data_IF_134270504039
#
_entry.id   IF_134270504039
#
_cell.length_a   1.000
_cell.length_b   1.000
_cell.length_c   1.000
_cell.angle_alpha   90.00
_cell.angle_beta   90.00
_cell.angle_gamma   90.00
#
_symmetry.space_group_name_H-M   'P 1'
#
loop_
_entity.id
_entity.type
_entity.pdbx_description
1 polymer ?
#
# COMPACT_ATOMS: atom_id res chain seq x y z
N UNK A 1 -8.86 -22.55 -75.38
CA UNK A 1 -7.21 -21.94 -76.35
C UNK A 1 -8.36 -20.46 -76.57
N UNK A 2 -7.37 -18.92 -76.09
CA UNK A 2 -7.28 -18.25 -75.63
C UNK A 2 -8.20 -17.21 -76.63
N UNK A 3 -9.16 -15.82 -76.49
CA UNK A 3 -9.40 -14.91 -77.08
C UNK A 3 -10.08 -14.01 -76.14
N UNK A 4 -9.31 -13.14 -76.17
CA UNK A 4 -9.48 -11.49 -75.91
C UNK A 4 -10.47 -10.83 -74.82
N UNK A 5 -9.52 -10.05 -73.97
CA UNK A 5 -10.03 -8.93 -72.97
C UNK A 5 -10.74 -7.79 -73.56
N UNK A 6 -11.56 -7.53 -73.49
CA UNK A 6 -12.21 -5.86 -73.30
C UNK A 6 -13.16 -5.78 -72.59
N UNK A 7 -12.71 -4.32 -71.99
CA UNK A 7 -13.99 -3.47 -71.86
C UNK A 7 -13.75 -3.31 -69.69
N UNK A 8 -12.61 -2.54 -69.39
CA UNK A 8 -12.50 -1.55 -68.29
C UNK A 8 -12.69 0.00 -68.78
N UNK A 9 -13.70 0.51 -68.23
CA UNK A 9 -13.86 2.21 -69.13
C UNK A 9 -13.13 2.81 -67.40
N UNK A 10 -12.07 3.57 -68.22
CA UNK A 10 -11.24 4.82 -67.43
C UNK A 10 -12.23 5.47 -67.41
N UNK A 11 -12.64 5.96 -65.92
CA UNK A 11 -13.58 6.90 -65.43
C UNK A 11 -12.46 8.90 -65.57
N UNK A 12 -13.12 9.51 -65.68
CA UNK A 12 -12.52 10.57 -65.70
C UNK A 12 -12.48 11.50 -64.40
N UNK A 13 -11.17 11.67 -64.24
CA UNK A 13 -10.54 12.56 -62.79
C UNK A 13 -11.43 13.39 -62.65
N UNK A 14 -12.22 13.83 -61.50
CA UNK A 14 -13.40 15.02 -61.28
C UNK A 14 -12.33 16.29 -61.34
N UNK A 15 -13.31 17.79 -61.90
CA UNK A 15 -12.58 18.57 -62.20
C UNK A 15 -12.02 19.31 -61.09
N UNK A 16 -12.38 19.29 -59.68
CA UNK A 16 -12.19 19.98 -59.15
C UNK A 16 -11.17 19.63 -57.76
N UNK A 17 -10.47 18.30 -57.88
CA UNK A 17 -9.32 18.16 -57.30
C UNK A 17 -8.51 19.03 -57.18
N UNK A 18 -8.45 20.85 -56.53
CA UNK A 18 -8.00 21.40 -56.02
C UNK A 18 -6.34 21.56 -56.14
N UNK A 19 -5.52 21.25 -57.11
CA UNK A 19 -3.83 21.73 -57.45
C UNK A 19 -3.94 22.17 -55.98
N UNK A 20 -3.09 21.42 -54.83
CA UNK A 20 -2.27 22.37 -53.44
C UNK A 20 -1.36 23.25 -53.92
N UNK A 21 -1.59 24.62 -54.32
CA UNK A 21 -0.66 25.52 -54.29
C UNK A 21 0.30 25.88 -53.65
N UNK A 22 1.85 25.70 -54.27
CA UNK A 22 2.72 24.91 -53.52
C UNK A 22 2.78 26.84 -52.84
N UNK A 23 2.32 26.83 -51.69
CA UNK A 23 3.02 28.12 -50.76
C UNK A 23 4.61 28.67 -51.48
N UNK A 24 4.35 29.91 -51.70
CA UNK A 24 6.01 30.74 -51.46
C UNK A 24 6.65 30.82 -50.54
N UNK A 25 7.86 30.00 -50.31
CA UNK A 25 8.17 29.98 -49.24
C UNK A 25 9.29 31.24 -49.06
N UNK A 26 9.05 32.06 -48.23
CA UNK A 26 9.97 33.22 -48.04
C UNK A 26 11.52 32.98 -47.68
N UNK A 27 12.46 33.55 -48.10
CA UNK A 27 13.70 33.36 -47.82
C UNK A 27 13.68 33.85 -46.18
N UNK A 28 13.23 34.87 -45.99
CA UNK A 28 13.43 35.66 -44.79
C UNK A 28 13.22 34.67 -43.46
N UNK A 29 12.31 33.28 -43.28
CA UNK A 29 11.76 32.44 -42.66
C UNK A 29 12.42 31.18 -42.49
N UNK A 30 13.44 31.06 -41.63
CA UNK A 30 14.18 29.97 -41.55
C UNK A 30 13.65 29.38 -40.35
N UNK A 31 13.32 28.31 -40.65
CA UNK A 31 13.38 27.05 -39.56
C UNK A 31 14.56 26.72 -38.62
N UNK A 32 14.61 27.18 -37.33
CA UNK A 32 15.37 27.17 -36.30
C UNK A 32 15.02 26.05 -35.11
N UNK A 33 14.35 25.19 -35.18
CA UNK A 33 14.33 23.84 -33.76
C UNK A 33 15.39 23.93 -33.00
N UNK A 34 14.99 23.93 -31.75
CA UNK A 34 15.58 23.66 -30.76
C UNK A 34 15.85 22.46 -30.18
N UNK A 35 17.38 22.16 -29.28
CA UNK A 35 17.40 20.73 -29.31
C UNK A 35 16.64 20.40 -27.74
N UNK A 36 16.09 19.86 -27.39
CA UNK A 36 15.52 19.84 -25.72
C UNK A 36 16.14 18.72 -25.60
N UNK A 37 17.27 17.87 -25.79
CA UNK A 37 17.78 16.80 -25.16
C UNK A 37 18.92 17.04 -24.18
N UNK A 38 19.27 16.59 -23.42
CA UNK A 38 20.28 16.92 -22.31
C UNK A 38 21.72 17.52 -22.87
N UNK A 39 21.97 18.49 -22.27
CA UNK A 39 22.76 19.40 -23.03
C UNK A 39 22.32 20.50 -23.95
N UNK A 40 21.46 20.26 -24.44
CA UNK A 40 20.87 21.20 -25.52
C UNK A 40 20.24 22.97 -25.23
N UNK A 41 19.56 23.33 -25.74
CA UNK A 41 19.00 24.24 -25.39
C UNK A 41 18.06 24.26 -24.17
N UNK A 42 18.02 25.56 -23.63
CA UNK A 42 17.00 25.31 -22.18
C UNK A 42 15.26 25.01 -22.43
N UNK A 43 14.92 23.68 -21.43
CA UNK A 43 13.74 23.28 -21.66
C UNK A 43 12.71 24.29 -21.89
N UNK A 44 11.60 23.52 -22.14
CA UNK A 44 10.22 24.60 -22.52
C UNK A 44 9.87 24.24 -21.14
N UNK A 45 8.68 25.19 -20.98
CA UNK A 45 8.18 24.85 -19.91
C UNK A 45 6.83 24.09 -20.03
N UNK A 46 7.03 23.00 -19.02
CA UNK A 46 6.47 21.44 -18.55
C UNK A 46 5.63 21.73 -17.75
N UNK A 47 4.53 20.64 -17.89
CA UNK A 47 3.66 20.33 -16.47
C UNK A 47 4.46 19.76 -15.03
N UNK A 48 4.76 20.92 -13.78
CA UNK A 48 5.18 20.16 -12.82
C UNK A 48 4.46 20.01 -11.95
N UNK A 49 3.57 20.16 -11.97
CA UNK A 49 2.20 19.44 -10.99
C UNK A 49 2.62 18.21 -10.47
N UNK A 50 3.07 17.41 -10.74
CA UNK A 50 3.58 16.46 -10.16
C UNK A 50 4.93 16.51 -8.79
N UNK A 51 5.99 17.77 -9.81
CA UNK A 51 6.82 17.74 -8.99
C UNK A 51 6.75 18.66 -8.06
N UNK A 52 5.73 19.87 -7.91
CA UNK A 52 5.54 20.59 -7.39
C UNK A 52 5.69 20.51 -5.48
N UNK A 53 6.31 21.44 -4.99
CA UNK A 53 6.33 21.31 -3.50
C UNK A 53 5.07 21.57 -2.79
N UNK A 54 4.00 20.89 -2.92
CA UNK A 54 3.20 21.38 -2.04
C UNK A 54 2.62 21.44 -0.90
N UNK A 55 1.71 22.58 -0.41
CA UNK A 55 1.56 22.78 1.44
C UNK A 55 1.22 22.30 1.70
N UNK A 56 1.71 22.44 3.27
CA UNK A 56 1.27 21.40 4.70
C UNK A 56 0.57 21.01 4.20
N UNK A 57 -0.99 21.49 4.38
CA UNK A 57 -2.13 20.95 4.69
C UNK A 57 -2.73 19.97 3.33
N UNK A 58 -2.41 20.05 1.90
CA UNK A 58 -2.53 19.18 0.81
C UNK A 58 -1.44 18.09 1.43
N UNK A 59 -0.70 18.10 1.61
CA UNK A 59 0.72 16.76 1.79
C UNK A 59 -0.06 15.89 3.07
N UNK A 60 -0.68 16.24 3.95
CA UNK A 60 -1.11 15.73 4.80
C UNK A 60 -2.35 15.05 4.31
N UNK A 61 -2.95 15.80 3.98
CA UNK A 61 -4.54 15.57 3.49
C UNK A 61 -3.97 13.97 2.53
N UNK A 62 -3.44 14.23 1.43
CA UNK A 62 -2.72 12.98 0.49
C UNK A 62 -1.97 11.92 1.13
N UNK A 63 -1.24 12.49 2.07
CA UNK A 63 -0.72 11.22 3.06
C UNK A 63 -1.49 10.52 3.95
N UNK A 64 -2.85 10.99 4.54
CA UNK A 64 -3.89 10.28 5.24
C UNK A 64 -4.90 9.35 4.34
N UNK A 65 -4.58 9.79 3.28
CA UNK A 65 -5.36 9.35 2.55
C UNK A 65 -4.33 7.86 1.33
N UNK A 66 -3.15 8.26 1.59
CA UNK A 66 -2.37 6.89 1.60
C UNK A 66 -2.59 5.63 2.36
N UNK A 67 -2.28 6.63 3.70
CA UNK A 67 -1.89 5.45 4.92
C UNK A 67 -3.60 4.74 4.90
N UNK A 68 -4.35 5.52 4.94
CA UNK A 68 -5.66 4.60 4.84
C UNK A 68 -5.65 3.07 3.80
N UNK A 69 -4.82 3.23 2.89
CA UNK A 69 -4.94 2.49 1.85
C UNK A 69 -4.03 1.29 2.01
N UNK A 70 -2.94 2.04 3.03
CA UNK A 70 -1.57 1.01 2.71
C UNK A 70 -1.80 0.07 4.06
N UNK A 71 -2.41 0.70 5.04
CA UNK A 71 -2.53 -0.25 6.73
C UNK A 71 -4.02 -0.99 6.23
N UNK A 72 -3.68 -2.05 6.79
CA UNK A 72 -4.60 -3.10 6.90
C UNK A 72 -5.70 -2.60 7.95
N UNK A 73 -7.05 -2.38 7.27
CA UNK A 73 -8.46 -1.87 7.42
C UNK A 73 -9.02 -2.46 8.37
N UNK A 74 -9.52 -2.66 9.71
CA UNK A 74 -10.44 -3.66 10.01
C UNK A 74 -11.56 -3.97 9.36
N UNK A 75 -12.37 -4.70 9.26
CA UNK A 75 -13.97 -4.83 8.51
C UNK A 75 -15.09 -3.73 9.17
N UNK A 76 -15.40 -3.57 10.39
CA UNK A 76 -15.88 -1.94 10.94
C UNK A 76 -15.75 -1.04 10.55
N UNK A 77 -14.27 -0.58 9.70
CA UNK A 77 -14.27 0.46 9.10
C UNK A 77 -14.61 -0.03 7.34
N UNK A 78 -13.59 -0.88 7.31
CA UNK A 78 -13.93 -1.16 6.34
C UNK A 78 -15.29 -1.10 5.31
N UNK A 79 -16.32 -1.48 6.03
CA UNK A 79 -17.82 -1.39 5.21
C UNK A 79 -18.30 -0.35 4.55
N UNK A 80 -17.13 0.87 5.23
CA UNK A 80 -17.98 2.30 4.71
C UNK A 80 -17.55 2.52 3.23
N UNK A 81 -16.38 1.89 2.96
CA UNK A 81 -15.77 1.75 1.76
C UNK A 81 -16.92 0.92 0.46
N UNK A 82 -17.29 -0.05 1.19
CA UNK A 82 -18.78 -0.94 0.28
C UNK A 82 -19.89 -0.27 0.11
N UNK A 83 -19.81 1.17 -0.06
CA UNK A 83 -20.89 2.21 -0.55
C UNK A 83 -21.93 1.34 -1.74
N UNK A 84 -23.51 1.72 -2.01
CA UNK A 84 -24.19 1.38 -2.97
C UNK A 84 -23.72 2.29 -4.19
N UNK A 85 -23.88 1.48 -5.61
CA UNK A 85 -23.85 1.83 -6.78
C UNK A 85 -24.32 2.96 -7.40
N UNK A 86 -23.71 4.22 -8.11
CA UNK A 86 -24.28 5.32 -8.68
C UNK A 86 -25.68 5.05 -9.18
N UNK A 87 -26.23 4.37 -9.88
CA UNK A 87 -27.35 4.16 -10.43
C UNK A 87 -28.73 3.77 -9.03
N UNK A 88 -28.25 2.92 -8.24
CA UNK A 88 -29.15 2.69 -7.12
C UNK A 88 -29.24 3.67 -5.93
N UNK A 89 -28.49 4.55 -6.07
CA UNK A 89 -28.27 5.84 -5.30
C UNK A 89 -28.57 7.48 -6.11
N UNK A 90 -29.15 7.03 -7.33
CA UNK A 90 -30.00 8.04 -8.21
C UNK A 90 -31.49 7.92 -7.90
N UNK A 91 -31.82 6.59 -7.61
CA UNK A 91 -33.55 5.97 -7.41
C UNK A 91 -33.64 6.47 -5.87
N UNK A 92 -33.01 5.37 -4.92
CA UNK A 92 -32.90 6.29 -3.41
C UNK A 92 -33.11 7.76 -3.49
N UNK A 93 -32.33 8.58 -4.48
CA UNK A 93 -32.67 10.04 -3.88
C UNK A 93 -33.61 10.63 -4.40
N UNK A 94 -33.74 9.78 -5.68
CA UNK A 94 -34.84 10.34 -6.18
C UNK A 94 -36.32 10.48 -5.02
N UNK A 95 -36.66 9.07 -4.64
CA UNK A 95 -37.63 8.75 -3.54
C UNK A 95 -37.47 9.84 -2.56
N UNK A 96 -35.72 9.83 -1.68
CA UNK A 96 -35.80 10.32 -0.75
C UNK A 96 -36.22 11.84 -1.20
N UNK A 97 -36.21 12.72 -2.08
CA UNK A 97 -36.35 14.32 -2.03
C UNK A 97 -38.08 14.56 -2.35
N UNK A 98 -38.73 13.58 -2.62
CA UNK A 98 -40.03 13.47 -2.66
C UNK A 98 -40.80 13.68 -0.75
N UNK A 99 -39.67 13.15 -0.50
CA UNK A 99 -40.29 13.21 1.12
C UNK A 99 -39.58 14.05 2.09
N UNK A 100 -38.32 14.96 1.75
CA UNK A 100 -37.65 16.53 1.63
C UNK A 100 -38.35 16.88 2.63
N UNK A 101 -38.27 17.17 4.40
CA UNK A 101 -38.63 18.02 5.19
C UNK A 101 -39.00 19.59 5.09
N UNK A 102 -39.41 20.11 5.60
CA UNK A 102 -40.31 21.55 4.96
C UNK A 102 -38.94 22.75 4.78
N UNK A 103 -39.14 23.82 4.39
CA UNK A 103 -37.89 24.36 4.69
C UNK A 103 -38.41 25.55 5.98
N UNK A 104 -37.55 26.39 6.61
CA UNK A 104 -37.83 27.45 7.22
C UNK A 104 -39.03 28.25 7.32
N UNK A 105 -38.75 29.04 5.75
CA UNK A 105 -39.79 29.58 5.07
C UNK A 105 -40.67 29.12 4.65
N UNK A 106 -41.14 27.94 3.99
CA UNK A 106 -42.37 27.33 4.16
C UNK A 106 -43.08 26.92 5.51
N UNK A 107 -42.14 26.81 6.34
CA UNK A 107 -42.57 26.47 7.54
C UNK A 107 -43.75 27.48 8.37
N UNK A 108 -43.16 28.86 7.68
CA UNK A 108 -43.56 30.30 8.43
C UNK A 108 -44.76 30.63 7.51
N UNK A 109 -44.67 30.11 5.95
CA UNK A 109 -45.97 30.61 5.56
C UNK A 109 -47.44 29.55 5.98
N UNK A 110 -46.84 28.44 6.21
CA UNK A 110 -47.65 27.22 6.49
C UNK A 110 -48.47 27.79 8.07
N UNK A 111 -47.47 28.29 8.82
CA UNK A 111 -47.65 29.00 10.08
C UNK A 111 -48.55 30.27 9.88
N UNK A 112 -48.48 30.68 8.73
CA UNK A 112 -49.29 31.83 8.71
C UNK A 112 -50.87 31.83 8.06
N UNK A 113 -50.80 30.74 7.51
CA UNK A 113 -52.40 30.52 6.35
C UNK A 113 -52.66 29.71 7.65
N UNK A 114 -52.00 29.30 8.72
CA UNK A 114 -52.70 28.11 9.32
C UNK A 114 -53.71 29.19 10.25
N UNK A 115 -52.70 30.13 11.15
CA UNK A 115 -52.97 31.70 12.06
C UNK A 115 -54.04 31.84 11.58
N UNK A 116 -54.30 32.28 9.96
CA UNK A 116 -55.28 32.93 9.28
C UNK A 116 -56.50 32.26 9.55
N UNK A 117 -56.24 30.61 9.30
CA UNK A 117 -57.42 30.27 9.13
C UNK A 117 -58.70 29.38 10.35
N UNK A 118 -57.59 30.20 11.65
CA UNK A 118 -57.98 30.01 13.04
C UNK A 118 -58.43 31.45 13.29
N UNK A 119 -58.16 32.49 12.85
CA UNK A 119 -58.84 33.54 12.79
C UNK A 119 -59.96 33.54 12.31
N UNK A 120 -60.41 33.17 11.13
CA UNK A 120 -61.41 32.71 9.95
C UNK A 120 -62.42 31.74 11.10
N UNK A 121 -62.12 31.07 12.02
CA UNK A 121 -62.97 30.63 12.68
C UNK A 121 -63.32 28.92 12.18
N UNK A 122 -62.61 28.45 11.15
CA UNK A 122 -61.66 27.23 10.57
C UNK A 122 -61.18 26.68 11.66
N UNK A 123 -61.65 24.91 11.76
CA UNK A 123 -61.26 24.11 12.27
C UNK A 123 -60.11 23.83 11.10
N UNK A 124 -58.79 23.43 11.80
CA UNK A 124 -57.46 23.23 11.13
C UNK A 124 -57.04 21.94 11.22
N UNK A 125 -57.55 20.82 10.27
CA UNK A 125 -57.19 19.81 10.99
C UNK A 125 -56.37 18.97 10.18
N UNK A 126 -55.18 18.76 10.93
CA UNK A 126 -54.04 18.90 9.96
C UNK A 126 -53.27 17.14 9.94
N UNK A 127 -53.20 16.86 8.92
CA UNK A 127 -52.69 15.43 8.97
C UNK A 127 -51.36 15.21 9.19
N UNK A 128 -50.56 14.05 9.88
CA UNK A 128 -49.08 14.14 9.84
C UNK A 128 -48.25 13.65 8.82
N UNK A 129 -47.43 15.13 8.54
CA UNK A 129 -46.72 14.73 7.65
C UNK A 129 -45.90 14.10 7.35
N UNK A 130 -45.90 13.36 6.02
CA UNK A 130 -44.57 11.98 6.35
C UNK A 130 -43.56 12.69 5.49
N UNK A 131 -42.26 12.84 6.24
CA UNK A 131 -41.40 13.65 6.07
C UNK A 131 -39.89 12.25 6.49
N UNK A 132 -38.72 12.76 5.95
CA UNK A 132 -37.03 11.89 6.04
C UNK A 132 -37.02 12.32 7.02
N UNK A 133 -36.77 11.82 8.31
CA UNK A 133 -36.30 11.21 10.02
C UNK A 133 -34.87 11.43 9.44
N UNK A 134 -34.29 12.28 10.17
CA UNK A 134 -32.60 12.60 10.11
C UNK A 134 -31.93 13.36 11.47
N UNK A 135 -30.98 13.20 11.78
CA UNK A 135 -29.87 13.64 13.27
C UNK A 135 -29.47 12.02 13.61
N UNK A 136 -28.73 11.86 13.91
CA UNK A 136 -27.78 10.87 14.51
C UNK A 136 -28.91 10.21 15.52
N UNK A 137 -29.19 10.85 16.72
CA UNK A 137 -29.82 10.14 18.10
C UNK A 137 -31.31 10.14 17.68
N UNK A 138 -31.84 10.88 16.68
CA UNK A 138 -33.56 10.44 16.17
C UNK A 138 -33.63 9.07 15.23
N UNK A 139 -32.74 9.35 14.46
CA UNK A 139 -32.75 7.79 13.96
C UNK A 139 -32.56 6.89 14.74
N UNK A 140 -31.79 6.47 15.99
CA UNK A 140 -31.41 5.57 16.98
C UNK A 140 -32.38 5.26 17.24
N UNK A 141 -33.28 6.32 17.97
CA UNK A 141 -34.07 5.44 18.55
C UNK A 141 -35.59 5.12 17.61
N UNK A 142 -35.27 5.37 16.07
CA UNK A 142 -35.99 4.59 15.43
C UNK A 142 -35.85 3.73 15.05
N UNK A 143 -35.09 2.85 14.76
CA UNK A 143 -33.87 1.99 14.52
C UNK A 143 -34.56 1.18 15.71
N UNK A 144 -34.15 1.51 16.67
CA UNK A 144 -34.30 0.84 18.30
C UNK A 144 -35.88 0.42 18.47
N UNK A 145 -36.73 1.10 18.20
CA UNK A 145 -38.25 1.00 18.02
C UNK A 145 -39.02 0.33 16.84
N UNK A 146 -37.67 -0.28 15.86
CA UNK A 146 -37.98 -0.64 15.31
C UNK A 146 -39.33 0.11 13.85
N UNK A 147 -39.46 1.29 13.98
CA UNK A 147 -39.92 2.46 13.54
C UNK A 147 -39.56 2.69 11.96
N UNK A 148 -38.23 2.63 12.05
CA UNK A 148 -37.68 2.97 10.53
C UNK A 148 -37.88 1.75 9.72
N UNK A 149 -38.08 2.03 8.05
CA UNK A 149 -38.34 1.24 7.30
C UNK A 149 -37.01 1.26 6.53
N UNK A 150 -36.55 1.75 6.23
CA UNK A 150 -34.77 1.79 5.51
C UNK A 150 -33.98 3.14 6.28
N UNK A 151 -32.55 2.70 6.30
CA UNK A 151 -31.84 3.24 7.02
C UNK A 151 -30.88 4.00 6.16
N UNK A 152 -30.48 5.16 5.61
CA UNK A 152 -29.30 5.56 4.60
C UNK A 152 -28.10 6.32 5.64
N UNK A 153 -27.05 5.78 5.32
CA UNK A 153 -25.45 6.00 6.19
C UNK A 153 -24.78 6.68 5.19
N UNK A 154 -24.24 7.67 5.09
CA UNK A 154 -23.62 8.41 4.98
C UNK A 154 -21.55 7.50 4.89
N UNK A 155 -21.08 7.58 3.88
CA UNK A 155 -19.77 6.76 4.04
C UNK A 155 -18.66 7.72 4.49
N UNK A 156 -19.00 9.07 4.53
CA UNK A 156 -17.62 10.09 4.52
C UNK A 156 -18.08 11.20 5.86
N UNK A 157 -18.63 10.37 6.93
CA UNK A 157 -18.95 10.96 8.00
C UNK A 157 -17.69 10.96 8.85
N UNK A 158 -17.34 12.46 9.29
CA UNK A 158 -15.34 12.68 10.15
C UNK A 158 -16.02 13.89 11.29
N UNK A 159 -16.59 12.87 12.65
CA UNK A 159 -15.21 11.46 12.92
C UNK A 159 -16.37 10.21 12.90
N UNK A 160 -15.33 9.39 12.34
CA UNK A 160 -16.51 8.10 11.93
C UNK A 160 -17.06 7.44 13.34
N UNK A 161 -16.58 7.46 14.10
CA UNK A 161 -17.15 6.79 15.60
C UNK A 161 -18.58 6.83 15.78
N UNK A 162 -19.42 8.09 15.01
CA UNK A 162 -20.33 8.54 15.33
C UNK A 162 -21.28 7.66 14.31
N UNK A 163 -20.55 6.94 13.60
CA UNK A 163 -21.46 6.02 12.28
C UNK A 163 -21.27 4.30 11.86
N UNK A 164 -19.58 4.41 13.15
CA UNK A 164 -19.28 2.67 13.02
C UNK A 164 -20.09 1.87 13.41
N UNK A 165 -21.20 1.87 14.86
CA UNK A 165 -21.68 1.09 15.29
C UNK A 165 -23.16 1.24 15.04
N UNK A 166 -23.49 1.66 13.85
CA UNK A 166 -24.82 2.01 13.21
C UNK A 166 -25.43 0.75 12.17
N UNK A 167 -24.21 0.47 11.48
CA UNK A 167 -25.18 -1.21 10.64
C UNK A 167 -25.24 -2.12 11.85
N UNK A 168 -24.30 -2.15 12.86
CA UNK A 168 -24.25 -3.38 13.56
C UNK A 168 -25.52 -3.57 14.55
N UNK A 169 -26.28 -2.00 14.66
CA UNK A 169 -27.53 -1.82 15.18
C UNK A 169 -28.42 -1.77 14.52
N UNK A 170 -28.87 -1.59 12.94
CA UNK A 170 -29.47 -1.95 12.00
C UNK A 170 -29.53 -3.21 11.84
N UNK A 171 -28.82 -4.30 11.87
CA UNK A 171 -28.55 -5.80 11.41
C UNK A 171 -29.10 -6.27 13.02
N UNK A 172 -28.92 -5.85 13.82
CA UNK A 172 -29.20 -6.24 15.44
C UNK A 172 -31.15 -6.02 15.45
N UNK A 173 -31.64 -5.27 15.42
CA UNK A 173 -32.70 -4.61 15.21
C UNK A 173 -33.97 -4.73 13.89
N UNK A 174 -33.01 -5.99 12.64
CA UNK A 174 -33.81 -6.29 11.62
C UNK A 174 -34.81 -4.94 10.65
N UNK A 175 -33.54 -4.18 10.95
CA UNK A 175 -33.58 -2.69 10.13
C UNK A 175 -32.88 -2.59 8.53
N UNK A 176 -33.91 -2.66 7.08
CA UNK A 176 -32.85 -2.70 6.26
C UNK A 176 -31.59 -1.39 6.48
N UNK A 177 -30.10 -1.24 6.02
CA UNK A 177 -30.11 -0.44 5.72
C UNK A 177 -28.29 -0.21 4.66
N UNK A 178 -28.43 1.05 4.08
CA UNK A 178 -27.82 1.38 3.01
C UNK A 178 -26.75 2.52 3.08
N UNK A 179 -25.37 2.23 2.35
CA UNK A 179 -24.46 3.20 2.56
C UNK A 179 -24.45 4.06 1.60
N UNK A 180 -24.42 5.28 1.58
CA UNK A 180 -24.14 5.79 0.26
C UNK A 180 -23.03 6.80 0.22
N UNK A 181 -22.81 7.09 -1.37
CA UNK A 181 -21.48 8.31 -1.19
C UNK A 181 -21.74 9.28 -1.15
N UNK A 182 -21.49 10.25 0.10
CA UNK A 182 -21.46 11.64 0.09
C UNK A 182 -22.35 11.98 1.47
N UNK A 183 -22.20 12.48 2.14
CA UNK A 183 -23.19 13.24 3.64
C UNK A 183 -23.53 14.38 2.86
N UNK A 184 -22.79 15.15 2.03
CA UNK A 184 -23.34 16.18 1.56
C UNK A 184 -24.68 16.14 0.46
N UNK A 185 -24.72 15.29 -0.18
CA UNK A 185 -25.77 14.74 -1.14
C UNK A 185 -27.14 14.19 0.05
N UNK A 186 -27.05 14.01 1.36
CA UNK A 186 -27.89 13.81 2.47
C UNK A 186 -28.03 15.40 2.93
N UNK A 187 -27.10 15.92 3.08
CA UNK A 187 -27.65 17.28 3.67
C UNK A 187 -28.34 17.81 3.08
N UNK A 188 -28.34 17.76 1.14
CA UNK A 188 -28.96 18.48 0.64
C UNK A 188 -30.71 18.52 0.29
N UNK A 189 -30.67 17.39 1.09
CA UNK A 189 -32.39 16.30 0.57
C UNK A 189 -32.74 17.51 2.17
N UNK A 190 -32.41 17.39 2.99
CA UNK A 190 -32.56 17.83 4.20
C UNK A 190 -32.46 19.64 4.52
N UNK A 191 -32.08 20.26 3.81
CA UNK A 191 -32.04 21.52 4.08
C UNK A 191 -30.42 22.08 4.58
N UNK A 192 -29.58 21.24 5.15
CA UNK A 192 -28.29 21.23 5.71
C UNK A 192 -27.15 21.27 5.16
N UNK A 193 -25.91 21.48 5.61
CA UNK A 193 -24.48 21.44 4.93
C UNK A 193 -24.55 19.87 4.95
N UNK A 194 -24.73 19.17 6.22
CA UNK A 194 -23.86 17.72 5.67
C UNK A 194 -25.12 17.02 6.85
N UNK A 195 -25.28 15.55 6.32
CA UNK A 195 -26.02 14.65 7.01
C UNK A 195 -25.56 13.03 7.37
N UNK A 196 -24.95 12.55 8.77
CA UNK A 196 -24.80 11.29 8.77
C UNK A 196 -25.54 10.73 8.00
N UNK A 197 -27.04 10.39 8.84
CA UNK A 197 -27.64 9.57 8.70
C UNK A 197 -29.10 10.03 8.36
N UNK A 198 -30.32 9.16 7.82
CA UNK A 198 -31.31 9.25 7.47
C UNK A 198 -32.36 8.43 7.66
N UNK A 199 -33.26 8.02 8.22
CA UNK A 199 -34.49 7.31 8.25
C UNK A 199 -35.91 7.52 7.58
N UNK A 200 -36.34 6.67 6.54
CA UNK A 200 -37.49 6.49 6.22
C UNK A 200 -38.21 5.48 7.10
N UNK A 201 -39.17 6.31 7.44
CA UNK A 201 -40.50 5.53 8.48
C UNK A 201 -41.99 5.49 7.88
N UNK A 202 -42.54 6.04 6.87
CA UNK A 202 -43.70 5.83 6.27
C UNK A 202 -43.55 6.67 4.95
N UNK A 203 -44.01 6.23 4.06
CA UNK A 203 -44.22 7.02 2.63
C UNK A 203 -45.70 6.62 1.90
N UNK A 204 -45.91 7.63 1.42
CA UNK A 204 -47.23 7.36 0.26
C UNK A 204 -46.90 6.28 -0.04
N UNK A 205 -48.72 5.22 -0.16
CA UNK A 205 -48.64 4.06 -0.84
C UNK A 205 -48.28 3.51 -2.08
N UNK A 206 -48.48 5.25 -2.61
CA UNK A 206 -47.94 5.27 -4.32
C UNK A 206 -46.59 5.02 -4.43
N UNK A 207 -45.38 5.42 -3.28
CA UNK A 207 -44.27 4.54 -4.00
C UNK A 207 -43.52 3.68 -2.67
N UNK A 208 -44.92 2.88 -2.38
CA UNK A 208 -44.39 1.68 -1.13
C UNK A 208 -43.67 0.56 -2.08
N UNK A 209 -44.37 0.63 -3.35
CA UNK A 209 -43.72 -0.53 -3.92
C UNK A 209 -42.13 -0.33 -4.32
N UNK A 210 -41.94 0.63 -4.80
CA UNK A 210 -40.67 1.26 -5.18
C UNK A 210 -39.66 1.64 -4.02
N UNK A 211 -40.25 1.73 -3.17
CA UNK A 211 -39.54 1.78 -1.48
C UNK A 211 -39.01 0.20 -1.08
N UNK A 212 -40.19 -0.73 -1.34
CA UNK A 212 -40.07 -2.08 -1.13
C UNK A 212 -38.65 -2.81 -2.25
N UNK A 213 -38.92 -2.23 -3.01
CA UNK A 213 -38.07 -2.99 -4.12
C UNK A 213 -36.58 -2.48 -3.56
N UNK A 214 -36.42 -1.30 -3.18
CA UNK A 214 -34.90 -1.00 -2.85
C UNK A 214 -34.30 -1.66 -1.80
N UNK A 215 -35.34 -1.70 -0.48
CA UNK A 215 -35.50 -2.41 0.95
C UNK A 215 -34.73 -3.90 0.15
N UNK A 216 -35.61 -4.52 -0.29
CA UNK A 216 -35.16 -5.80 -0.83
C UNK A 216 -33.69 -6.10 -0.91
N UNK A 217 -33.61 -5.35 -2.38
CA UNK A 217 -31.90 -4.97 -2.61
C UNK A 217 -30.88 -5.02 -1.69
N UNK A 218 -31.03 -3.89 -1.02
CA UNK A 218 -30.30 -3.11 0.04
C UNK A 218 -30.16 -4.35 1.46
N UNK A 219 -31.64 -4.94 1.66
CA UNK A 219 -31.49 -6.07 2.53
C UNK A 219 -30.26 -7.37 2.34
N UNK A 220 -30.38 -7.86 1.18
CA UNK A 220 -29.67 -8.81 0.27
C UNK A 220 -28.06 -8.05 0.23
N UNK A 221 -28.06 -7.26 -0.06
CA UNK A 221 -26.39 -6.64 -0.08
C UNK A 221 -26.03 -6.20 1.14
N UNK A 222 -26.34 -5.69 1.96
CA UNK A 222 -25.67 -5.47 2.97
C UNK A 222 -26.07 -5.75 4.84
N UNK A 223 -27.49 -6.22 4.76
CA UNK A 223 -28.00 -6.96 6.45
C UNK A 223 -27.85 -8.34 6.06
N UNK A 224 -27.76 -9.04 4.61
CA UNK A 224 -27.79 -10.98 5.21
C UNK A 224 -26.42 -11.22 4.16
N UNK A 225 -25.42 -10.28 3.77
CA UNK A 225 -23.94 -10.23 4.05
C UNK A 225 -23.13 -10.15 5.00
N UNK A 226 -22.68 -11.24 5.09
CA UNK A 226 -21.84 -11.96 6.46
C UNK A 226 -20.18 -11.70 5.81
N UNK A 227 -19.95 -11.55 4.72
CA UNK A 227 -18.64 -11.15 4.34
C UNK A 227 -18.44 -9.72 4.43
N UNK A 228 -19.65 -8.73 4.48
CA UNK A 228 -18.68 -7.22 5.16
C UNK A 228 -18.48 -7.03 6.57
N UNK A 229 -18.84 -8.29 7.29
CA UNK A 229 -18.37 -8.64 8.73
C UNK A 229 -16.87 -8.76 8.88
N UNK A 230 -16.68 -9.90 7.87
CA UNK A 230 -15.34 -10.18 7.74
C UNK A 230 -14.09 -9.64 7.05
N UNK A 231 -14.81 -9.37 5.69
CA UNK A 231 -13.24 -8.39 5.32
C UNK A 231 -12.73 -7.82 5.70
N UNK A 232 -11.57 -7.76 5.59
CA UNK A 232 -10.58 -6.82 5.99
C UNK A 232 -10.00 -5.74 5.06
N UNK A 233 -10.26 -4.90 5.05
CA UNK A 233 -9.97 -3.64 3.73
C UNK A 233 -8.25 -3.40 4.24
N UNK A 234 -7.62 -2.50 2.57
CA UNK A 234 -6.44 -1.91 2.94
C UNK A 234 -5.12 -2.93 1.97
N UNK A 235 -4.32 -2.97 2.44
CA UNK A 235 -3.05 -3.69 2.01
C UNK A 235 -2.62 -3.60 0.81
N UNK A 236 -3.24 -1.98 -0.02
CA UNK A 236 -2.69 -2.27 -0.97
C UNK A 236 -1.74 -1.11 -1.64
N UNK A 237 -1.02 -2.32 -2.22
CA UNK A 237 0.75 -1.08 -2.49
C UNK A 237 -0.01 -0.25 -3.53
N UNK A 238 2.05 0.91 -3.02
CA UNK A 238 1.75 1.76 -4.96
C UNK A 238 2.20 0.99 -6.23
N UNK A 239 1.47 1.90 -6.87
CA UNK A 239 1.46 1.36 -8.22
C UNK A 239 2.95 1.33 -8.74
N UNK A 240 4.30 2.11 -8.24
CA UNK A 240 5.31 1.29 -8.93
C UNK A 240 5.94 0.10 -8.18
N UNK A 241 5.34 0.00 -6.91
CA UNK A 241 5.76 -1.33 -6.50
C UNK A 241 4.73 -2.14 -6.95
N UNK A 242 3.68 -2.54 -7.29
CA UNK A 242 3.07 -2.63 -7.92
C UNK A 242 3.58 -3.42 -9.52
N UNK A 243 4.09 -2.34 -10.41
CA UNK A 243 4.85 -2.59 -11.30
C UNK A 243 5.93 -3.37 -11.07
N UNK A 244 6.33 -3.56 -10.05
CA UNK A 244 8.24 -4.11 -10.29
C UNK A 244 7.89 -5.60 -9.69
N UNK A 245 6.65 -5.56 -8.59
CA UNK A 245 6.13 -6.66 -8.38
C UNK A 245 5.92 -7.73 -9.93
N UNK A 246 4.86 -7.34 -10.64
CA UNK A 246 4.32 -7.40 -12.05
C UNK A 246 5.68 -8.01 -12.89
N UNK A 247 6.51 -7.20 -12.54
CA UNK A 247 7.60 -7.57 -13.78
C UNK A 247 8.57 -8.52 -12.97
N UNK A 248 8.77 -8.58 -11.41
CA UNK A 248 9.35 -9.94 -11.61
C UNK A 248 8.34 -11.31 -11.44
N UNK A 249 7.34 -10.86 -11.32
CA UNK A 249 6.58 -12.51 -11.54
C UNK A 249 6.51 -12.91 -13.01
N UNK A 250 6.41 -11.89 -13.67
CA UNK A 250 6.17 -12.12 -15.39
C UNK A 250 7.85 -12.65 -16.16
N UNK A 251 8.69 -12.76 -14.88
CA UNK A 251 10.21 -12.91 -15.11
C UNK A 251 9.80 -14.37 -14.82
N UNK A 252 9.17 -14.69 -13.90
CA UNK A 252 9.72 -16.15 -13.19
C UNK A 252 8.61 -17.04 -13.67
N UNK A 253 7.48 -16.58 -14.46
CA UNK A 253 6.70 -16.89 -15.11
C UNK A 253 7.22 -17.87 -16.09
N UNK A 254 7.83 -16.75 -17.15
CA UNK A 254 8.88 -17.07 -18.20
C UNK A 254 9.79 -18.22 -18.30
N UNK A 255 10.74 -18.15 -16.99
CA UNK A 255 11.43 -18.87 -16.82
C UNK A 255 10.78 -20.78 -15.92
N UNK A 256 9.51 -20.57 -15.51
CA UNK A 256 8.76 -21.83 -15.12
C UNK A 256 8.22 -21.84 -16.45
N UNK A 257 7.81 -21.24 -17.34
CA UNK A 257 7.15 -21.84 -18.93
C UNK A 257 8.69 -22.65 -19.44
N UNK A 258 9.52 -22.00 -19.61
CA UNK A 258 10.65 -22.21 -20.02
C UNK A 258 11.55 -23.53 -19.68
N UNK A 259 10.95 -23.70 -18.42
CA UNK A 259 11.09 -25.04 -17.68
C UNK A 259 10.52 -26.30 -17.85
N UNK A 260 9.13 -25.91 -18.07
CA UNK A 260 7.72 -27.18 -18.27
C UNK A 260 8.46 -27.53 -20.07
N UNK A 261 8.64 -26.97 -21.04
CA UNK A 261 8.74 -26.63 -22.18
C UNK A 261 7.65 -26.37 -23.09
N UNK A 262 6.83 -25.17 -22.24
CA UNK A 262 6.10 -24.58 -23.06
C UNK A 262 6.81 -23.62 -23.69
N UNK A 263 6.46 -23.26 -24.80
CA UNK A 263 7.06 -21.76 -25.64
C UNK A 263 6.11 -20.88 -25.01
N UNK A 264 6.65 -19.33 -24.57
CA UNK A 264 5.85 -18.96 -24.08
C UNK A 264 4.93 -17.91 -25.41
N UNK A 265 3.86 -17.90 -24.89
CA UNK A 265 3.06 -17.14 -26.66
C UNK A 265 3.16 -16.25 -26.65
N UNK A 266 3.51 -15.66 -27.91
CA UNK A 266 3.84 -14.30 -27.94
C UNK A 266 2.56 -13.42 -27.33
N UNK A 267 2.31 -12.49 -26.65
CA UNK A 267 1.05 -12.13 -26.06
C UNK A 267 0.00 -11.20 -26.92
N UNK A 268 -0.89 -12.06 -26.52
CA UNK A 268 -2.54 -10.68 -26.30
C UNK A 268 -2.41 -10.19 -25.55
N UNK A 269 -2.46 -8.97 -25.38
CA UNK A 269 -2.74 -8.13 -24.38
C UNK A 269 -4.16 -7.83 -24.59
N UNK A 270 -4.53 -8.55 -22.91
CA UNK A 270 -6.08 -8.20 -22.84
C UNK A 270 -6.38 -6.85 -21.80
N UNK A 271 -6.78 -5.84 -22.73
CA UNK A 271 -7.36 -4.87 -21.75
C UNK A 271 -8.84 -5.01 -21.21
N UNK A 272 -8.53 -4.42 -19.68
CA UNK A 272 -9.89 -5.14 -19.06
C UNK A 272 -11.06 -4.30 -19.67
N UNK A 273 -11.72 -4.63 -20.51
CA UNK A 273 -13.00 -4.31 -21.45
C UNK A 273 -12.40 -4.40 -22.99
N UNK A 274 -13.65 -5.83 -23.35
CA UNK A 274 -13.85 -6.47 -24.20
C UNK A 274 -13.72 -5.71 -25.66
N UNK A 275 -12.70 -5.27 -26.00
CA UNK A 275 -12.68 -5.40 -27.65
C UNK A 275 -11.48 -5.78 -28.27
N UNK A 276 -11.39 -6.89 -28.96
CA UNK A 276 -10.40 -7.51 -29.38
C UNK A 276 -10.25 -6.81 -30.98
N UNK A 277 -9.51 -5.70 -30.86
CA UNK A 277 -8.67 -5.33 -32.18
C UNK A 277 -7.46 -5.73 -32.86
N UNK A 278 -7.21 -6.55 -34.04
CA UNK A 278 -6.00 -6.84 -34.42
C UNK A 278 -5.44 -5.84 -35.18
N UNK A 279 -4.42 -5.24 -34.38
CA UNK A 279 -3.09 -4.23 -35.14
C UNK A 279 -3.01 -4.59 -36.29
N UNK A 280 -2.42 -3.79 -36.69
CA UNK A 280 -1.41 -3.76 -37.65
C UNK A 280 0.02 -3.82 -37.71
N UNK A 281 0.92 -4.55 -38.54
CA UNK A 281 2.48 -4.74 -38.13
C UNK A 281 3.26 -3.30 -37.66
N UNK A 282 2.46 -1.94 -38.80
CA UNK A 282 3.30 -1.01 -38.19
C UNK A 282 3.28 -0.22 -36.95
N UNK A 283 1.87 -0.71 -36.28
CA UNK A 283 1.52 0.04 -35.11
C UNK A 283 2.37 -0.56 -33.76
N UNK A 284 2.89 -2.27 -33.85
CA UNK A 284 3.49 -3.08 -33.34
C UNK A 284 4.89 -2.42 -33.10
N UNK A 285 5.53 -1.88 -34.60
CA UNK A 285 6.64 -1.30 -34.63
C UNK A 285 6.80 0.24 -33.82
N UNK A 286 5.75 0.62 -33.73
CA UNK A 286 5.79 2.13 -33.20
C UNK A 286 5.38 2.08 -31.30
N UNK A 287 4.91 0.92 -31.04
CA UNK A 287 4.65 0.43 -29.27
C UNK A 287 5.60 -0.20 -29.12
N UNK A 288 6.51 -0.90 -30.23
CA UNK A 288 7.43 -1.56 -29.12
C UNK A 288 8.80 -0.37 -29.13
N UNK A 289 8.83 0.44 -29.86
CA UNK A 289 9.70 1.92 -30.22
C UNK A 289 9.59 2.45 -28.78
N UNK A 290 8.48 3.07 -28.30
CA UNK A 290 8.15 3.73 -27.22
C UNK A 290 8.27 3.13 -25.93
N UNK A 291 7.87 1.64 -25.60
CA UNK A 291 8.32 0.60 -24.69
C UNK A 291 9.79 0.43 -24.87
N UNK A 292 10.46 0.66 -26.02
CA UNK A 292 12.55 0.67 -25.60
C UNK A 292 13.21 1.71 -25.43
N UNK A 293 12.01 3.06 -25.68
CA UNK A 293 12.83 4.01 -25.36
C UNK A 293 12.13 4.56 -24.35
N UNK A 294 11.49 3.92 -23.14
CA UNK A 294 11.11 4.22 -22.12
C UNK A 294 12.16 2.82 -21.53
N UNK A 295 12.34 1.70 -21.70
CA UNK A 295 13.65 0.98 -21.14
C UNK A 295 14.94 1.04 -21.54
N UNK A 296 14.92 2.18 -22.49
CA UNK A 296 16.37 3.02 -22.54
C UNK A 296 16.41 4.21 -21.41
N UNK A 297 15.41 4.63 -21.19
CA UNK A 297 15.19 5.83 -20.45
C UNK A 297 15.09 5.40 -18.94
N UNK A 298 14.58 4.33 -18.50
CA UNK A 298 14.61 3.43 -17.50
C UNK A 298 15.89 2.35 -17.53
N UNK A 299 16.87 2.18 -17.92
CA UNK A 299 18.15 1.48 -17.36
C UNK A 299 18.81 2.57 -16.99
N UNK A 300 18.57 2.66 -15.46
CA UNK A 300 19.75 3.36 -14.60
C UNK A 300 21.07 3.01 -15.07
N UNK A 301 21.68 4.10 -15.20
CA UNK A 301 22.65 4.40 -16.09
C UNK A 301 23.72 3.72 -15.39
N UNK A 302 24.99 3.27 -16.22
CA UNK A 302 26.03 2.77 -15.71
C UNK A 302 26.49 2.72 -13.70
N UNK A 303 26.26 4.26 -13.22
CA UNK A 303 26.42 5.11 -12.39
C UNK A 303 25.57 4.17 -11.45
N UNK A 304 24.20 4.47 -11.50
CA UNK A 304 23.17 4.14 -10.98
C UNK A 304 23.09 2.10 -10.59
N UNK A 305 23.28 1.64 -11.52
CA UNK A 305 23.21 0.29 -11.34
C UNK A 305 24.88 0.02 -10.72
N UNK A 306 25.82 1.07 -10.67
CA UNK A 306 27.17 0.73 -9.89
C UNK A 306 27.07 1.20 -8.15
N UNK A 307 26.10 2.22 -8.23
CA UNK A 307 25.66 2.49 -6.99
C UNK A 307 24.57 2.02 -5.73
N UNK A 308 23.97 0.65 -6.78
CA UNK A 308 23.02 -0.23 -6.21
C UNK A 308 23.83 -1.55 -5.83
N UNK A 309 24.72 -1.78 -7.51
CA UNK A 309 25.63 -2.83 -7.10
C UNK A 309 26.56 -2.85 -5.30
N UNK A 310 27.50 -1.70 -5.88
CA UNK A 310 28.12 -0.99 -4.85
C UNK A 310 27.38 -1.10 -3.54
N UNK A 311 25.86 -1.04 -3.07
CA UNK A 311 25.67 -1.12 -1.72
C UNK A 311 25.16 -2.15 -1.29
N UNK A 312 24.67 -2.89 -2.65
CA UNK A 312 24.26 -4.20 -2.17
C UNK A 312 25.63 -5.25 -1.86
N UNK A 313 26.77 -4.92 -2.04
CA UNK A 313 28.30 -5.23 -1.96
C UNK A 313 28.55 -5.27 -0.87
N UNK A 314 28.55 -4.20 -0.38
CA UNK A 314 28.75 -3.43 0.62
C UNK A 314 28.00 -4.07 1.77
N UNK A 315 26.77 -4.19 1.49
CA UNK A 315 25.85 -4.83 2.63
C UNK A 315 26.25 -6.37 3.12
N UNK A 316 26.56 -7.00 1.71
CA UNK A 316 26.83 -8.45 2.14
C UNK A 316 28.33 -8.72 2.68
N UNK A 317 28.99 -7.58 2.56
CA UNK A 317 30.80 -7.87 3.10
C UNK A 317 30.28 -6.94 4.78
N UNK A 318 29.68 -6.29 4.88
CA UNK A 318 29.01 -5.66 6.44
C UNK A 318 28.61 -7.34 7.31
N UNK A 319 27.64 -8.21 6.51
CA UNK A 319 27.12 -8.88 7.25
C UNK A 319 28.57 -10.32 7.25
N UNK A 320 29.10 -10.54 6.36
CA UNK A 320 30.33 -11.27 6.23
C UNK A 320 31.45 -10.86 7.18
N UNK A 321 31.46 -9.80 7.36
CA UNK A 321 32.47 -8.97 8.34
C UNK A 321 31.43 -9.34 10.00
N UNK A 322 30.82 -9.37 10.26
CA UNK A 322 29.89 -9.20 11.91
C UNK A 322 29.55 -11.09 11.81
N UNK A 323 29.75 -11.98 10.87
CA UNK A 323 29.72 -13.10 11.36
C UNK A 323 31.07 -13.94 11.63
N UNK A 324 32.21 -13.42 10.33
CA UNK A 324 33.84 -13.33 10.77
C UNK A 324 34.24 -12.95 12.03
N UNK A 325 33.76 -11.96 12.52
CA UNK A 325 34.01 -11.28 14.12
C UNK A 325 33.50 -12.03 15.15
N UNK A 326 32.06 -12.53 14.86
CA UNK A 326 31.03 -13.20 15.97
C UNK A 326 31.74 -14.26 16.24
N UNK A 327 32.68 -15.15 14.75
CA UNK A 327 33.28 -16.96 14.79
C UNK A 327 34.50 -16.15 15.43
N UNK A 328 35.40 -15.35 15.26
CA UNK A 328 36.39 -15.26 15.75
C UNK A 328 36.52 -14.83 17.03
N UNK A 329 35.41 -14.49 18.03
CA UNK A 329 35.03 -13.88 18.93
C UNK A 329 35.26 -15.84 19.96
N UNK A 330 34.27 -16.26 19.87
CA UNK A 330 33.56 -17.56 19.87
C UNK A 330 34.97 -18.53 20.01
N UNK A 331 36.07 -18.74 18.89
CA UNK A 331 37.13 -19.01 18.54
C UNK A 331 38.54 -19.11 19.62
N UNK A 332 38.41 -17.46 20.13
CA UNK A 332 38.97 -17.13 21.15
C UNK A 332 39.13 -17.58 22.12
N UNK A 333 37.24 -17.66 22.48
CA UNK A 333 37.08 -18.33 23.82
C UNK A 333 37.70 -19.61 23.97
N UNK A 334 37.11 -20.40 22.68
CA UNK A 334 37.25 -21.81 22.76
C UNK A 334 38.49 -22.12 22.66
N UNK A 335 39.74 -21.86 21.98
CA UNK A 335 41.29 -22.03 22.23
C UNK A 335 41.44 -21.89 23.41
N UNK A 336 41.34 -20.59 24.03
CA UNK A 336 41.71 -20.44 25.09
C UNK A 336 41.17 -21.58 26.31
N UNK A 337 39.77 -22.04 26.09
CA UNK A 337 39.43 -22.95 27.09
C UNK A 337 39.96 -24.07 26.86
N UNK A 338 40.44 -24.69 25.43
CA UNK A 338 41.05 -25.56 25.57
C UNK A 338 42.46 -25.98 26.06
N UNK A 339 43.25 -24.47 25.58
CA UNK A 339 44.33 -24.66 26.15
C UNK A 339 44.45 -24.26 27.47
N UNK A 340 43.61 -23.74 28.38
CA UNK A 340 43.44 -24.23 29.56
C UNK A 340 43.18 -25.55 30.00
N UNK A 341 42.65 -26.12 29.91
CA UNK A 341 42.36 -27.60 29.83
C UNK A 341 43.61 -29.00 29.52
N UNK A 342 43.92 -28.51 28.47
CA UNK A 342 45.17 -28.51 28.19
C UNK A 342 46.55 -28.51 29.20
N UNK A 343 46.81 -27.39 29.70
CA UNK A 343 47.45 -26.95 30.70
C UNK A 343 47.24 -27.47 32.35
N UNK A 344 46.02 -28.08 32.43
CA UNK A 344 45.58 -28.72 33.77
C UNK A 344 45.86 -29.74 33.56
N UNK A 345 45.52 -30.58 32.69
CA UNK A 345 45.84 -32.17 32.39
C UNK A 345 47.38 -32.84 32.27
N UNK A 346 47.98 -31.51 31.51
CA UNK A 346 49.77 -32.18 31.18
C UNK A 346 50.64 -31.69 32.47
N UNK A 347 49.87 -31.06 33.54
CA UNK A 347 50.88 -31.20 34.69
C UNK A 347 50.92 -32.33 35.55
N UNK A 348 49.68 -33.40 35.10
CA UNK A 348 50.05 -34.83 35.44
C UNK A 348 50.63 -35.59 34.87
N UNK A 349 50.61 -35.44 33.67
CA UNK A 349 52.26 -36.53 32.30
C UNK A 349 52.89 -35.79 32.39
N UNK A 350 53.44 -34.88 33.22
CA UNK A 350 55.18 -34.42 33.27
C UNK A 350 55.31 -34.64 34.56
N UNK A 351 55.07 -35.52 35.34
CA UNK A 351 55.83 -35.77 36.54
C UNK A 351 56.47 -37.49 36.79
N UNK A 352 56.25 -37.91 35.38
CA UNK A 352 56.71 -39.26 35.01
C UNK A 352 58.04 -39.45 33.88
N UNK A 353 58.77 -37.62 33.77
CA UNK A 353 59.83 -38.46 32.83
C UNK A 353 60.69 -37.01 33.01
N UNK A 354 60.91 -36.35 33.79
CA UNK A 354 61.75 -34.98 34.02
C UNK A 354 62.72 -35.17 35.35
N UNK A 355 63.83 -35.89 35.64
CA UNK A 355 64.53 -35.47 36.50
C UNK A 355 65.46 -34.77 35.68
N UNK A 356 65.97 -33.27 35.99
CA UNK A 356 66.15 -32.12 35.63
C UNK A 356 65.83 -31.56 34.47
N UNK A 357 64.82 -30.16 35.09
CA UNK A 357 65.06 -28.92 34.80
C UNK A 357 63.76 -28.27 35.21
N UNK A 358 64.09 -27.22 35.60
CA UNK A 358 63.34 -25.93 36.26
C UNK A 358 61.83 -26.13 35.18
N UNK A 359 60.73 -26.66 35.54
CA UNK A 359 59.62 -25.70 34.81
C UNK A 359 58.80 -25.32 35.70
N UNK A 360 58.13 -24.78 35.50
CA UNK A 360 56.87 -23.71 36.54
C UNK A 360 55.93 -24.67 36.26
N UNK A 361 55.56 -25.60 37.64
CA UNK A 361 54.42 -25.47 37.93
C UNK A 361 53.47 -24.46 38.83
N UNK A 362 52.61 -24.11 38.44
CA UNK A 362 51.96 -23.02 38.83
C UNK A 362 51.49 -23.55 40.45
N UNK A 363 52.70 -23.54 41.40
CA UNK A 363 52.23 -23.61 42.88
C UNK A 363 50.67 -22.83 43.22
N UNK A 364 50.53 -23.46 44.64
CA UNK A 364 49.47 -22.75 45.09
C UNK A 364 50.47 -21.41 45.97
N UNK A 365 49.10 -20.57 46.12
CA UNK A 365 49.95 -18.69 47.57
C UNK A 365 51.10 -19.60 48.24
N UNK A 366 51.12 -21.19 48.83
CA UNK A 366 51.80 -21.12 49.45
C UNK A 366 53.37 -21.90 48.95
N UNK A 367 53.88 -21.88 47.40
CA UNK A 367 54.63 -22.53 47.14
C UNK A 367 54.74 -23.80 46.90
N UNK A 368 53.68 -24.63 47.07
CA UNK A 368 53.52 -26.26 46.88
C UNK A 368 52.75 -26.68 46.12
N UNK A 369 52.90 -28.16 45.75
CA UNK A 369 52.25 -28.64 44.28
C UNK A 369 50.69 -28.79 44.77
N UNK A 370 49.79 -28.71 44.24
CA UNK A 370 48.11 -29.16 44.47
C UNK A 370 48.29 -30.72 44.88
N UNK A 371 47.90 -31.26 45.85
CA UNK A 371 47.35 -32.83 46.11
C UNK A 371 46.93 -33.68 44.95
N UNK A 372 46.21 -32.72 44.39
CA UNK A 372 45.66 -33.35 42.79
C UNK A 372 46.48 -33.92 41.62
N UNK A 373 47.39 -33.74 42.11
CA UNK A 373 48.51 -34.22 40.92
C UNK A 373 48.06 -32.97 39.77
N UNK A 374 47.02 -32.54 39.17
CA UNK A 374 47.25 -31.19 38.25
C UNK A 374 47.38 -29.75 38.99
N UNK A 375 47.70 -29.08 37.82
CA UNK A 375 47.87 -27.62 38.17
C UNK A 375 46.39 -26.99 38.48
N UNK A 376 46.67 -25.88 38.90
CA UNK A 376 44.79 -24.84 39.13
C UNK A 376 44.29 -25.07 37.86
N UNK A 377 43.04 -25.39 38.68
CA UNK A 377 41.64 -24.86 37.36
C UNK A 377 40.74 -23.45 37.79
N UNK A 378 41.18 -22.04 36.67
CA UNK A 378 40.97 -21.00 37.30
C UNK A 378 39.49 -21.37 36.85
N UNK A 379 38.80 -20.77 37.81
CA UNK A 379 37.00 -21.03 38.14
C UNK A 379 35.75 -19.93 37.33
N UNK A 380 37.15 -18.65 36.37
CA UNK A 380 36.42 -17.74 35.35
C UNK A 380 37.23 -17.93 34.44
N UNK A 381 37.05 -17.38 33.13
CA UNK A 381 37.47 -17.27 32.21
C UNK A 381 38.38 -15.87 31.98
N UNK A 382 38.20 -15.20 33.28
CA UNK A 382 38.83 -13.60 33.16
C UNK A 382 39.71 -13.97 34.02
N UNK A 383 40.20 -15.14 34.58
CA UNK A 383 41.48 -15.78 35.78
C UNK A 383 42.33 -15.79 34.74
N UNK A 384 42.06 -17.14 33.60
CA UNK A 384 42.61 -17.94 32.37
C UNK A 384 42.87 -16.97 32.09
N UNK A 385 42.69 -15.54 31.29
CA UNK A 385 43.13 -14.94 30.15
C UNK A 385 43.79 -13.63 31.03
N UNK A 386 43.69 -13.33 32.43
CA UNK A 386 43.96 -12.16 33.01
C UNK A 386 45.68 -11.99 32.59
N UNK A 387 46.65 -12.74 32.73
CA UNK A 387 48.11 -12.46 32.18
C UNK A 387 48.18 -12.30 30.45
N UNK A 388 48.38 -11.03 29.81
CA UNK A 388 48.86 -10.82 28.88
C UNK A 388 49.76 -11.32 27.81
N UNK A 389 50.72 -12.06 28.97
CA UNK A 389 52.19 -12.55 28.08
C UNK A 389 51.94 -14.04 27.91
N UNK A 390 50.99 -14.79 28.80
CA UNK A 390 50.42 -16.20 28.63
C UNK A 390 50.15 -16.37 27.61
N UNK A 391 50.15 -17.47 27.16
CA UNK A 391 50.06 -18.11 25.68
C UNK A 391 48.27 -18.45 25.64
N UNK A 392 47.24 -18.53 26.77
CA UNK A 392 46.08 -18.15 26.14
C UNK A 392 45.42 -16.75 26.94
N UNK A 393 46.61 -15.76 27.44
CA UNK A 393 46.12 -14.91 27.47
C UNK A 393 46.35 -14.19 25.65
N UNK A 394 47.61 -14.45 24.85
CA UNK A 394 47.62 -13.76 24.12
C UNK A 394 47.03 -14.30 22.53
N UNK A 395 46.38 -15.27 23.15
CA UNK A 395 45.14 -16.26 21.97
C UNK A 395 43.98 -15.21 22.06
N UNK A 396 43.42 -15.07 23.55
CA UNK A 396 42.37 -14.91 23.93
C UNK A 396 41.92 -13.06 22.96
N UNK A 397 43.09 -12.43 23.60
CA UNK A 397 43.10 -10.70 23.23
C UNK A 397 43.55 -10.71 21.69
N UNK A 398 44.06 -11.86 21.26
CA UNK A 398 44.50 -11.52 19.49
C UNK A 398 43.26 -11.63 18.79
N UNK A 399 42.45 -12.67 19.15
CA UNK A 399 41.23 -13.40 18.63
C UNK A 399 40.08 -11.82 19.08
N UNK A 400 39.71 -11.16 20.64
CA UNK A 400 39.26 -10.59 20.69
C UNK A 400 39.70 -8.97 20.12
N UNK A 401 40.63 -8.47 19.52
CA UNK A 401 41.20 -7.58 18.72
C UNK A 401 40.56 -7.94 17.29
N UNK A 402 41.05 -8.88 16.76
CA UNK A 402 40.33 -9.11 15.27
C UNK A 402 39.09 -9.15 15.36
N UNK A 403 38.28 -9.53 16.26
CA UNK A 403 37.09 -9.60 16.59
C UNK A 403 36.38 -7.90 16.61
N UNK A 404 36.93 -7.47 17.04
CA UNK A 404 36.69 -6.47 17.48
C UNK A 404 37.00 -5.34 16.20
N UNK A 405 38.24 -5.46 15.84
CA UNK A 405 38.89 -4.77 14.07
C UNK A 405 37.48 -5.47 13.26
N UNK A 406 37.06 -6.27 13.26
CA UNK A 406 35.90 -6.57 11.90
C UNK A 406 34.69 -6.08 12.35
N UNK A 407 33.80 -6.62 13.75
CA UNK A 407 33.25 -5.70 13.96
C UNK A 407 33.44 -4.19 13.73
N UNK A 408 33.98 -3.19 14.07
CA UNK A 408 33.63 -1.99 13.71
C UNK A 408 34.16 -1.35 12.15
N UNK A 409 34.92 -2.39 11.54
CA UNK A 409 34.89 -2.28 10.60
C UNK A 409 33.67 -2.60 9.32
N UNK A 410 32.74 -3.61 10.00
CA UNK A 410 31.90 -3.76 9.33
C UNK A 410 30.66 -2.28 9.50
N UNK A 411 30.87 -1.69 9.62
CA UNK A 411 29.92 -0.32 9.76
C UNK A 411 28.40 -0.54 9.84
N UNK A 412 27.99 -1.45 10.92
CA UNK A 412 26.98 -2.47 10.84
C UNK A 412 25.93 -1.35 12.02
N UNK A 413 26.55 -0.52 12.70
CA UNK A 413 25.55 -0.01 13.64
C UNK A 413 25.22 1.73 13.01
N UNK A 414 25.69 2.29 11.85
CA UNK A 414 25.94 3.22 10.92
C UNK A 414 24.67 2.91 10.03
N UNK A 415 24.49 1.87 9.25
CA UNK A 415 23.71 1.34 8.63
C UNK A 415 22.23 0.90 8.89
N UNK A 416 21.82 0.82 10.41
CA UNK A 416 20.80 0.27 10.76
C UNK A 416 19.86 1.60 11.06
N UNK A 417 20.51 2.56 10.72
CA UNK A 417 19.47 3.84 11.11
C UNK A 417 19.03 4.15 9.74
N UNK A 418 19.46 3.77 8.85
CA UNK A 418 19.06 3.62 7.26
C UNK A 418 18.05 2.44 7.36
N UNK A 419 18.03 0.95 8.21
CA UNK A 419 16.93 -0.04 7.38
C UNK A 419 16.12 0.28 8.34
N UNK A 420 15.40 0.85 9.41
CA UNK A 420 14.18 1.16 10.23
C UNK A 420 13.41 1.72 9.55
N UNK A 421 13.91 2.43 8.26
CA UNK A 421 12.70 3.19 7.29
C UNK A 421 12.10 2.01 6.46
N UNK A 422 12.53 0.53 6.38
CA UNK A 422 12.43 -0.17 4.90
C UNK A 422 12.22 -1.70 5.02
N UNK A 423 12.35 -1.92 6.10
CA UNK A 423 11.68 -3.39 6.71
C UNK A 423 10.99 -3.93 7.24
N UNK A 424 9.49 -4.36 6.54
CA UNK A 424 8.41 -4.86 7.23
C UNK A 424 8.26 -6.22 6.34
N UNK A 425 9.11 -7.04 5.85
CA UNK A 425 9.78 -8.22 5.51
C UNK A 425 10.45 -8.89 6.29
N UNK A 426 9.75 -9.67 7.53
CA UNK A 426 9.87 -10.84 7.79
C UNK A 426 8.62 -11.68 7.86
N UNK A 427 9.23 -12.96 7.06
CA UNK A 427 7.80 -13.87 7.05
C UNK A 427 8.08 -14.56 8.39
N UNK A 428 6.99 -14.63 9.04
CA UNK A 428 6.95 -16.27 10.01
C UNK A 428 5.96 -16.58 9.39
N UNK A 429 7.05 -18.31 9.18
CA UNK A 429 6.17 -19.53 8.87
C UNK A 429 6.36 -20.01 10.48
#
# INVERSE_FOLDING_TARGET
MGKAAKGGKKLPAAPLADKKKKAKKNPLFEKTPRNYRLGGDIQPKRDLTRFVKWPKYIRLQRQKRIMLMRLKVPPAINQFSMAIDKNQAASLLKLCKKYSPETKEAKKARLMEMAQQKKDGQEVKTKKPQVLKYGLNHVTTLIEEKMAKLVVIAHDVDPLELVCWLPALCRKKDVPYCIIKGKSRLGQLIHQKACACIAITSVKPEDEKELNTLVNNFKAQFNDNAEVKRRWGGGIMGIKSQHITARKERAIQAEKAKKLGLQPAAGTYSHPGGMTTTMRRRDFEAGQVHDDFQQCLLRDGPEAQAATYSWELNQKRAVSLLLAGSVAGLLGFLCAGLLGIHNYYSGGFQQLWAHNKTFILENNFMGEPFPSGHNYCPQTVSELVHDHKSAEGKLFFGFGLLAAICILASWYPAHLRAAVANTTDFRMG
#
